data_IF_457647217045
#
_entry.id   IF_457647217045
#
_cell.length_a   1.000
_cell.length_b   1.000
_cell.length_c   1.000
_cell.angle_alpha   90.00
_cell.angle_beta   90.00
_cell.angle_gamma   90.00
#
_symmetry.space_group_name_H-M   'P 1'
#
loop_
_entity.id
_entity.type
_entity.pdbx_description
1 polymer ?
#
# COMPACT_ATOMS: atom_id res chain seq x y z
N UNK A 1 -0.89 -18.02 -0.21
CA UNK A 1 -1.51 -19.16 -0.56
C UNK A 1 -1.40 -19.25 -2.08
N UNK A 2 -1.12 -20.25 -2.72
CA UNK A 2 -0.83 -20.84 -3.84
C UNK A 2 -1.81 -22.02 -4.70
N UNK A 3 -2.88 -21.82 -5.77
CA UNK A 3 -3.74 -22.41 -6.44
C UNK A 3 -3.18 -23.41 -7.95
N UNK A 4 -3.34 -24.65 -7.98
CA UNK A 4 -3.15 -24.94 -8.81
C UNK A 4 -4.05 -24.84 -10.16
N UNK A 5 -3.74 -25.37 -11.30
CA UNK A 5 -5.07 -24.98 -12.25
C UNK A 5 -6.60 -25.89 -11.98
N UNK A 6 -6.14 -26.96 -11.83
CA UNK A 6 -7.58 -27.98 -11.02
C UNK A 6 -8.29 -26.98 -10.65
N UNK A 7 -7.44 -26.64 -8.81
CA UNK A 7 -8.29 -26.11 -7.96
C UNK A 7 -8.90 -24.93 -8.53
N UNK A 8 -8.05 -23.83 -9.32
CA UNK A 8 -8.88 -23.06 -9.71
C UNK A 8 -9.97 -23.16 -10.34
N UNK A 9 -10.56 -24.38 -11.17
CA UNK A 9 -11.10 -24.67 -12.14
C UNK A 9 -12.23 -25.17 -11.07
N UNK A 10 -11.84 -25.69 -10.16
CA UNK A 10 -12.69 -26.24 -9.17
C UNK A 10 -13.62 -24.84 -8.07
N UNK A 11 -12.53 -23.81 -7.82
CA UNK A 11 -12.92 -22.83 -7.11
C UNK A 11 -14.14 -21.72 -7.78
N UNK A 12 -13.58 -21.55 -9.23
CA UNK A 12 -14.37 -20.89 -10.24
C UNK A 12 -15.72 -21.93 -10.01
N UNK A 13 -15.65 -22.96 -10.51
CA UNK A 13 -17.02 -23.69 -10.50
C UNK A 13 -17.81 -23.10 -8.97
N UNK A 14 -17.58 -23.53 -8.00
CA UNK A 14 -18.11 -23.16 -6.64
C UNK A 14 -18.65 -21.91 -6.32
N UNK A 15 -17.68 -21.06 -6.46
CA UNK A 15 -18.13 -19.88 -6.82
C UNK A 15 -19.61 -18.84 -7.44
N UNK A 16 -19.72 -19.55 -8.82
CA UNK A 16 -20.38 -19.66 -9.97
C UNK A 16 -21.56 -20.58 -9.05
N UNK A 17 -21.49 -21.67 -8.49
CA UNK A 17 -22.84 -22.21 -8.14
C UNK A 17 -23.05 -21.53 -6.85
N UNK A 18 -22.34 -20.83 -5.79
CA UNK A 18 -22.63 -19.99 -4.55
C UNK A 18 -23.56 -18.66 -5.25
N UNK A 19 -22.78 -18.09 -6.00
CA UNK A 19 -23.61 -16.92 -6.70
C UNK A 19 -25.02 -17.52 -7.14
N UNK A 20 -25.32 -18.22 -8.44
CA UNK A 20 -26.66 -18.82 -8.42
C UNK A 20 -27.24 -19.32 -7.87
N UNK A 21 -26.41 -19.83 -6.43
CA UNK A 21 -27.99 -20.44 -5.50
C UNK A 21 -27.80 -19.28 -4.58
N UNK A 22 -27.78 -17.49 -4.77
CA UNK A 22 -27.93 -16.56 -3.99
C UNK A 22 -27.85 -16.81 -2.25
N UNK A 23 -26.57 -17.95 -2.16
CA UNK A 23 -25.83 -18.20 -0.55
C UNK A 23 -25.28 -16.27 -0.11
N UNK A 24 -26.17 -16.15 0.75
CA UNK A 24 -25.55 -14.75 1.38
C UNK A 24 -24.67 -14.88 2.23
N UNK A 25 -24.68 -15.92 3.39
CA UNK A 25 -24.17 -16.33 4.16
C UNK A 25 -22.75 -16.83 3.74
N UNK A 26 -21.31 -16.16 4.24
CA UNK A 26 -20.15 -17.14 4.33
C UNK A 26 -18.87 -15.87 3.38
N UNK A 27 -18.29 -16.74 2.26
CA UNK A 27 -17.54 -16.21 1.78
C UNK A 27 -17.86 -15.29 0.20
N UNK A 28 -17.74 -13.81 0.40
CA UNK A 28 -17.91 -13.39 -0.87
C UNK A 28 -17.38 -14.24 -1.98
N UNK A 29 -17.82 -14.47 -3.12
CA UNK A 29 -17.75 -15.26 -4.19
C UNK A 29 -17.17 -14.98 -5.50
N UNK A 30 -17.28 -13.10 -5.27
CA UNK A 30 -16.74 -12.43 -6.71
C UNK A 30 -15.48 -12.36 -6.14
N UNK A 31 -15.00 -11.97 -4.81
CA UNK A 31 -13.88 -11.64 -4.19
C UNK A 31 -12.88 -13.28 -4.68
N UNK A 32 -13.46 -14.14 -4.27
CA UNK A 32 -12.87 -15.51 -3.96
C UNK A 32 -12.46 -15.97 -5.32
N UNK A 33 -13.50 -15.83 -6.31
CA UNK A 33 -13.01 -16.23 -7.58
C UNK A 33 -11.90 -15.18 -8.30
N UNK A 34 -12.18 -13.79 -8.29
CA UNK A 34 -11.15 -13.16 -8.63
C UNK A 34 -9.61 -13.71 -7.84
N UNK A 35 -9.57 -13.23 -6.82
CA UNK A 35 -8.35 -13.90 -6.22
C UNK A 35 -7.67 -14.89 -6.44
N UNK A 36 -8.40 -16.01 -6.52
CA UNK A 36 -7.92 -17.30 -6.73
C UNK A 36 -7.51 -17.03 -8.11
N UNK A 37 -8.01 -17.09 -9.27
CA UNK A 37 -7.83 -17.19 -10.73
C UNK A 37 -6.42 -16.36 -11.40
N UNK A 38 -6.68 -15.29 -10.26
CA UNK A 38 -5.42 -13.97 -10.65
C UNK A 38 -4.26 -14.10 -9.49
N UNK A 39 -3.99 -15.47 -8.96
CA UNK A 39 -2.64 -15.98 -8.05
C UNK A 39 -2.36 -15.02 -7.38
N UNK A 40 -3.88 -14.53 -6.50
CA UNK A 40 -3.94 -13.05 -5.47
C UNK A 40 -4.14 -14.07 -3.50
N UNK A 41 -4.11 -15.09 -3.70
CA UNK A 41 -4.18 -15.98 -2.76
C UNK A 41 -3.36 -15.48 -1.68
N UNK A 42 -2.97 -14.86 -1.47
CA UNK A 42 -2.53 -13.78 0.03
C UNK A 42 -3.76 -12.92 0.45
N UNK A 43 -4.87 -12.00 -0.47
CA UNK A 43 -5.64 -11.38 -0.43
C UNK A 43 -6.85 -12.11 0.39
N UNK A 44 -6.79 -13.00 0.23
CA UNK A 44 -7.69 -14.59 0.92
C UNK A 44 -7.29 -14.72 2.37
N UNK A 45 -6.09 -14.60 2.42
CA UNK A 45 -5.87 -15.09 3.79
C UNK A 45 -5.40 -13.25 4.57
N UNK A 46 -5.41 -12.76 4.07
CA UNK A 46 -6.19 -10.91 4.87
C UNK A 46 -7.46 -11.18 4.93
N UNK A 47 -8.37 -10.93 4.11
CA UNK A 47 -10.09 -10.97 4.15
C UNK A 47 -10.58 -11.67 5.32
N UNK A 48 -10.10 -12.57 4.75
CA UNK A 48 -10.93 -14.10 6.22
C UNK A 48 -9.69 -14.63 6.68
N UNK A 49 -9.51 -14.14 7.88
CA UNK A 49 -8.33 -14.41 9.11
C UNK A 49 -9.18 -15.86 9.97
N UNK A 50 -8.99 -16.54 10.14
CA UNK A 50 -9.14 -17.70 10.37
C UNK A 50 -9.98 -19.36 10.00
N UNK A 51 -9.90 -18.80 8.11
CA UNK A 51 -10.39 -19.37 7.56
C UNK A 51 -9.43 -20.73 6.84
N UNK A 52 -8.33 -19.55 6.86
CA UNK A 52 -6.92 -20.41 6.68
C UNK A 52 -6.07 -20.73 7.88
N UNK A 53 -5.34 -21.86 8.00
CA UNK A 53 -4.13 -21.68 8.63
C UNK A 53 -2.85 -20.77 9.02
N UNK A 54 -2.31 -19.81 9.75
CA UNK A 54 -1.58 -19.17 9.27
C UNK A 54 -0.48 -19.95 8.48
N UNK A 55 -0.28 -19.52 7.32
CA UNK A 55 1.08 -20.21 6.74
C UNK A 55 1.48 -19.03 5.98
N UNK A 56 2.82 -19.00 5.91
CA UNK A 56 3.86 -18.04 5.39
C UNK A 56 3.69 -16.60 5.35
N UNK A 57 5.03 -16.21 5.06
CA UNK A 57 4.84 -14.31 5.62
C UNK A 57 4.39 -13.96 4.12
N UNK A 58 3.83 -12.68 4.49
CA UNK A 58 3.21 -12.18 2.71
C UNK A 58 4.36 -12.34 1.75
N UNK A 59 4.22 -12.72 0.34
CA UNK A 59 4.67 -11.96 -0.73
C UNK A 59 5.86 -10.88 -0.53
N UNK A 60 7.01 -10.88 -1.09
CA UNK A 60 7.96 -8.99 -1.02
C UNK A 60 6.91 -8.29 -1.34
N UNK A 61 6.40 -8.70 -2.42
CA UNK A 61 5.61 -7.11 -3.71
C UNK A 61 4.38 -6.96 -2.76
N UNK A 62 3.82 -7.79 -1.99
CA UNK A 62 2.67 -7.19 -1.13
C UNK A 62 3.38 -6.50 0.15
N UNK A 63 4.09 -6.82 0.99
CA UNK A 63 4.75 -6.05 1.77
C UNK A 63 5.53 -4.78 1.20
N UNK A 64 5.93 -4.82 0.34
CA UNK A 64 6.62 -3.36 0.13
C UNK A 64 5.30 -2.44 -0.08
N UNK A 65 4.22 -3.39 -0.90
CA UNK A 65 3.58 -2.28 -1.08
C UNK A 65 2.29 -1.60 0.09
N UNK A 66 2.06 -2.64 0.95
CA UNK A 66 1.98 -2.41 2.62
C UNK A 66 2.50 -0.73 3.25
N UNK A 67 3.94 -1.72 3.06
CA UNK A 67 5.01 -0.28 3.75
C UNK A 67 4.77 0.73 3.27
N UNK A 68 4.47 1.02 1.43
CA UNK A 68 4.44 2.16 1.07
C UNK A 68 3.03 2.77 1.27
N UNK A 69 2.14 1.90 1.35
CA UNK A 69 1.13 3.00 1.73
C UNK A 69 0.97 3.36 3.19
N UNK A 70 1.60 2.40 4.02
CA UNK A 70 1.92 3.21 5.57
C UNK A 70 2.85 4.58 5.54
N UNK A 71 3.86 4.25 4.65
CA UNK A 71 4.48 5.29 4.77
C UNK A 71 3.84 6.65 4.25
N UNK A 72 2.93 6.09 2.81
CA UNK A 72 2.34 8.13 2.67
C UNK A 72 1.60 7.92 3.50
N UNK A 73 0.65 7.30 4.16
CA UNK A 73 -0.04 7.44 5.10
C UNK A 73 -0.01 8.60 6.37
N UNK A 74 1.69 7.98 6.74
CA UNK A 74 2.14 8.69 7.72
C UNK A 74 2.48 10.06 7.23
N UNK A 75 3.12 10.29 6.31
CA UNK A 75 3.97 11.72 5.18
C UNK A 75 2.58 12.75 5.30
N UNK A 76 1.23 11.95 4.44
CA UNK A 76 0.10 12.95 4.52
C UNK A 76 -0.21 13.64 5.56
N UNK A 77 -1.00 12.54 6.86
CA UNK A 77 -1.06 12.96 8.11
C UNK A 77 -0.06 13.97 8.77
N UNK A 78 1.10 13.77 8.56
CA UNK A 78 2.20 13.90 9.03
C UNK A 78 1.80 16.07 8.35
N UNK A 79 2.28 16.09 7.18
CA UNK A 79 2.40 17.33 6.56
C UNK A 79 0.70 17.80 7.03
N UNK A 80 -0.27 17.16 7.11
CA UNK A 80 -1.71 18.00 7.02
C UNK A 80 -1.61 18.25 8.47
N UNK A 81 -1.15 18.02 9.58
CA UNK A 81 -0.84 18.68 11.11
C UNK A 81 0.31 20.15 10.90
N UNK A 82 1.10 20.24 10.25
CA UNK A 82 1.80 21.00 10.17
C UNK A 82 1.11 22.99 9.94
N UNK A 83 1.69 23.26 11.10
CA UNK A 83 1.04 24.86 10.73
C UNK A 83 1.84 25.31 9.53
N UNK A 84 1.24 26.85 9.43
CA UNK A 84 2.18 27.97 7.87
C UNK A 84 3.31 28.00 8.18
N UNK A 85 3.64 28.08 9.24
CA UNK A 85 5.21 27.97 9.26
C UNK A 85 5.95 26.98 8.89
N UNK A 86 5.77 26.05 9.65
CA UNK A 86 6.46 24.06 9.28
C UNK A 86 6.30 23.86 7.62
N UNK A 87 4.90 24.69 7.24
CA UNK A 87 4.89 24.44 5.99
C UNK A 87 5.37 24.89 5.12
N UNK A 88 5.92 26.15 5.17
CA UNK A 88 7.11 27.24 4.63
C UNK A 88 8.18 26.67 4.60
N UNK A 89 9.10 26.19 6.04
CA UNK A 89 10.04 25.41 6.13
C UNK A 89 10.06 24.05 5.95
N UNK A 90 8.86 23.27 5.28
CA UNK A 90 9.00 22.44 4.69
C UNK A 90 9.02 22.31 2.99
N UNK A 91 8.62 23.35 2.74
CA UNK A 91 8.89 24.06 1.04
C UNK A 91 10.23 24.37 0.78
N UNK A 92 10.97 25.28 1.46
CA UNK A 92 12.03 25.78 1.33
C UNK A 92 13.01 24.91 1.84
N UNK A 93 12.87 23.56 2.31
CA UNK A 93 13.80 22.54 2.60
C UNK A 93 14.01 21.18 1.37
N UNK A 94 12.68 21.14 0.97
CA UNK A 94 12.36 20.23 -0.66
C UNK A 94 11.72 21.00 -1.25
N UNK A 95 12.24 21.81 -1.84
CA UNK A 95 10.83 22.70 -3.20
C UNK A 95 10.26 22.07 -4.07
N UNK A 96 10.65 20.63 -4.37
CA UNK A 96 10.06 20.11 -5.79
C UNK A 96 8.51 19.00 -4.89
N UNK A 97 8.94 18.70 -3.47
CA UNK A 97 7.75 18.08 -3.12
C UNK A 97 7.36 18.31 -2.00
N UNK A 98 7.85 19.46 -1.04
CA UNK A 98 7.40 19.95 0.16
C UNK A 98 6.15 21.18 -0.10
N UNK A 99 5.63 21.33 -1.08
CA UNK A 99 4.76 21.96 -1.19
C UNK A 99 3.24 21.21 -1.30
N UNK A 100 3.67 20.05 -1.95
CA UNK A 100 2.27 18.72 -2.00
C UNK A 100 2.95 17.54 -1.85
N UNK A 101 2.40 17.17 -0.52
CA UNK A 101 3.11 15.78 0.19
C UNK A 101 1.90 14.88 -0.19
N UNK A 102 1.19 14.18 -1.21
CA UNK A 102 0.28 13.58 -1.79
C UNK A 102 1.07 11.91 -2.58
N UNK A 103 0.21 11.11 -1.86
CA UNK A 103 0.71 9.68 -3.00
C UNK A 103 0.53 9.63 -4.21
N UNK A 104 1.47 9.58 -4.85
CA UNK A 104 1.42 9.46 -6.29
C UNK A 104 0.71 8.09 -7.09
N UNK A 105 0.61 7.15 -6.27
CA UNK A 105 0.01 5.64 -6.55
C UNK A 105 1.98 5.02 -7.53
N UNK A 106 1.16 3.84 -8.69
CA UNK A 106 2.46 3.25 -9.57
C UNK A 106 2.37 3.79 -10.79
N UNK A 107 2.95 2.95 -11.46
CA UNK A 107 2.85 2.83 -12.62
C UNK A 107 2.23 2.24 -13.60
N UNK A 108 1.39 2.32 -14.16
CA UNK A 108 0.46 1.00 -14.57
C UNK A 108 1.22 0.27 -15.32
N UNK A 109 2.01 1.48 -16.23
CA UNK A 109 2.54 0.27 -17.60
C UNK A 109 3.79 -0.49 -17.08
N UNK A 110 4.75 -0.19 -15.25
CA UNK A 110 5.95 -0.75 -15.41
C UNK A 110 5.58 -1.65 -14.45
N UNK A 111 5.04 -0.88 -13.56
CA UNK A 111 4.36 -1.37 -11.84
C UNK A 111 3.09 -1.87 -11.55
N UNK A 112 2.64 -2.36 -12.47
CA UNK A 112 1.27 -3.31 -12.31
C UNK A 112 0.97 -3.71 -11.54
N UNK A 113 1.41 -4.85 -10.98
CA UNK A 113 1.68 -5.20 -10.17
C UNK A 113 1.60 -4.68 -8.83
N UNK A 114 2.91 -4.11 -8.51
CA UNK A 114 2.21 -2.93 -7.23
C UNK A 114 0.59 -2.34 -7.29
N UNK A 115 0.61 -1.78 -8.45
CA UNK A 115 -0.91 -1.25 -8.40
C UNK A 115 -1.83 -1.41 -8.53
N UNK A 116 -1.79 -3.02 -8.96
CA UNK A 116 -3.09 -4.08 -8.41
C UNK A 116 -2.99 -4.46 -7.08
N UNK A 117 -1.88 -4.72 -6.19
CA UNK A 117 -1.82 -4.68 -5.09
C UNK A 117 -2.16 -3.89 -4.26
N UNK A 118 -2.24 -2.61 -4.77
CA UNK A 118 -2.68 -1.47 -3.81
C UNK A 118 -4.11 -1.39 -3.73
N UNK A 119 -4.95 -1.70 -5.09
CA UNK A 119 -6.11 -1.73 -5.23
C UNK A 119 -6.87 -2.63 -4.13
N UNK A 120 -6.41 -4.30 -4.61
CA UNK A 120 -6.70 -5.00 -3.44
C UNK A 120 -6.83 -4.67 -1.60
N UNK A 121 -5.47 -4.06 -1.46
CA UNK A 121 -5.60 -3.29 -0.56
C UNK A 121 -6.42 -2.15 0.20
N UNK A 122 -7.05 -1.87 -0.42
CA UNK A 122 -7.93 -0.02 -0.66
C UNK A 122 -9.13 -0.49 -0.63
N UNK A 123 -9.04 -0.93 -2.04
CA UNK A 123 -10.80 -1.36 -2.39
C UNK A 123 -11.41 -2.48 -2.04
N UNK A 124 -10.58 -3.56 -2.01
CA UNK A 124 -11.66 -5.54 -1.97
C UNK A 124 -11.03 -5.77 -0.13
N UNK A 125 -10.00 -5.19 0.73
CA UNK A 125 -9.71 -5.51 2.24
C UNK A 125 -10.24 -4.45 2.84
N UNK A 126 -10.70 -2.94 2.59
CA UNK A 126 -10.76 -1.37 3.40
C UNK A 126 -9.97 -1.28 3.83
N UNK A 127 -8.38 -1.13 3.73
CA UNK A 127 -7.36 -0.65 4.39
C UNK A 127 -6.62 0.30 4.16
N UNK A 128 -6.08 1.51 4.40
CA UNK A 128 -5.76 2.71 4.23
C UNK A 128 -6.99 3.18 3.22
N UNK A 129 -8.00 3.22 3.68
CA UNK A 129 -9.01 3.89 3.05
C UNK A 129 -9.05 5.27 2.66
N UNK A 130 -8.29 6.06 3.45
CA UNK A 130 -7.81 7.50 2.54
C UNK A 130 -7.53 7.80 1.07
N UNK A 131 -6.93 6.37 0.93
CA UNK A 131 -7.01 6.36 -0.63
C UNK A 131 -7.65 5.92 -1.32
N UNK A 132 -8.73 5.72 -0.92
CA UNK A 132 -9.86 4.90 -2.00
C UNK A 132 -10.49 6.25 -3.02
N UNK A 133 -10.51 5.42 -4.73
CA UNK A 133 -10.60 6.34 -5.33
C UNK A 133 -9.18 7.34 -5.89
N UNK A 134 -7.93 7.06 -5.58
CA UNK A 134 -6.53 7.63 -5.42
C UNK A 134 -5.82 6.53 -6.01
N UNK A 135 -5.66 5.15 -6.20
CA UNK A 135 -5.20 4.33 -6.66
C UNK A 135 -5.00 4.42 -7.78
N UNK A 136 -4.36 5.34 -8.59
CA UNK A 136 -4.48 5.79 -9.94
C UNK A 136 -3.38 4.74 -10.54
N UNK A 137 -2.93 5.13 -12.35
CA UNK A 137 -2.15 5.27 -12.85
C UNK A 137 -1.24 6.12 -12.56
N UNK A 138 0.12 6.24 -12.28
CA UNK A 138 1.08 7.67 -11.56
C UNK A 138 1.41 7.93 -13.22
N UNK A 139 1.78 6.76 -14.36
CA UNK A 139 2.48 7.38 -15.37
C UNK A 139 3.87 7.75 -15.41
N UNK A 140 4.56 7.48 -14.08
CA UNK A 140 5.78 7.55 -13.71
C UNK A 140 6.35 6.11 -13.54
N UNK A 141 7.27 5.72 -13.19
CA UNK A 141 8.18 4.69 -11.85
C UNK A 141 8.60 5.05 -10.59
N UNK A 142 7.91 4.76 -10.00
CA UNK A 142 7.56 5.45 -8.63
C UNK A 142 8.66 4.23 -7.63
N UNK A 143 8.83 2.82 -8.11
CA UNK A 143 9.20 1.99 -7.06
C UNK A 143 10.21 2.07 -6.42
N UNK A 144 11.75 2.70 -7.46
CA UNK A 144 13.04 3.07 -6.95
C UNK A 144 12.72 4.26 -5.60
N UNK A 145 11.85 5.26 -5.96
CA UNK A 145 11.56 6.39 -4.91
C UNK A 145 11.43 5.74 -3.40
N UNK A 146 10.35 5.29 -3.98
CA UNK A 146 9.62 4.75 -2.55
C UNK A 146 10.59 3.82 -1.75
N UNK A 147 11.63 2.84 -2.13
CA UNK A 147 12.54 2.16 -1.74
C UNK A 147 13.55 2.86 -0.85
N UNK A 148 14.29 4.11 -1.72
CA UNK A 148 15.00 4.93 -0.60
C UNK A 148 14.49 5.33 0.58
N UNK A 149 12.62 6.01 -0.06
CA UNK A 149 12.40 6.26 0.96
C UNK A 149 11.62 5.68 2.44
N UNK A 150 11.64 4.17 2.06
CA UNK A 150 11.39 3.44 2.78
C UNK A 150 12.56 3.05 4.11
N UNK A 151 13.80 3.29 3.68
CA UNK A 151 14.89 2.94 3.92
C UNK A 151 15.34 4.38 5.29
N UNK A 152 14.74 5.49 4.94
CA UNK A 152 14.79 6.45 5.94
C UNK A 152 13.63 6.36 6.52
N UNK A 153 12.61 6.17 6.28
CA UNK A 153 11.37 6.37 6.98
C UNK A 153 11.20 5.23 8.00
N UNK A 154 11.91 4.21 7.70
CA UNK A 154 11.55 2.81 9.09
C UNK A 154 13.01 2.89 10.28
N UNK A 155 13.55 3.58 9.24
CA UNK A 155 14.94 4.16 11.05
C UNK A 155 14.42 5.35 11.81
N UNK A 156 13.91 6.67 11.11
CA UNK A 156 12.91 7.65 12.11
C UNK A 156 11.59 6.67 12.82
N UNK A 157 11.45 5.86 12.39
CA UNK A 157 9.81 5.41 13.52
C UNK A 157 10.52 4.44 13.80
N UNK A 158 11.34 3.84 14.03
CA UNK A 158 11.93 2.68 14.80
C UNK A 158 12.40 3.60 16.08
N UNK A 159 12.83 4.56 16.00
CA UNK A 159 13.52 6.05 16.84
C UNK A 159 12.50 6.78 17.52
N UNK A 160 11.93 6.70 16.95
CA UNK A 160 10.66 7.65 17.31
C UNK A 160 9.50 6.69 18.21
N UNK A 161 9.52 5.37 18.10
CA UNK A 161 9.25 4.29 19.12
C UNK A 161 9.55 3.78 20.09
N UNK A 162 11.22 3.97 19.84
CA UNK A 162 11.99 3.74 20.91
C UNK A 162 11.66 4.99 21.69
N UNK A 163 11.92 6.01 21.88
CA UNK A 163 11.61 6.87 22.52
C UNK A 163 10.15 7.04 22.95
N UNK A 164 9.07 6.31 22.33
CA UNK A 164 7.38 6.60 22.98
C UNK A 164 7.03 7.96 22.00
N UNK A 165 7.60 8.10 21.10
CA UNK A 165 6.41 9.21 20.01
C UNK A 165 6.08 8.23 19.02
N UNK A 166 4.96 8.17 19.16
CA UNK A 166 3.56 7.56 18.24
C UNK A 166 2.99 8.69 17.32
N UNK A 167 3.39 9.73 17.39
CA UNK A 167 2.34 11.32 16.28
C UNK A 167 3.35 11.16 15.16
N UNK A 168 2.91 12.51 14.40
CA UNK A 168 3.24 12.93 13.63
C UNK A 168 4.70 13.16 13.40
N UNK A 169 5.35 13.18 12.17
CA UNK A 169 6.47 13.04 11.87
C UNK A 169 7.15 14.33 11.86
N UNK A 170 8.39 15.22 12.68
CA UNK A 170 8.65 16.58 12.00
C UNK A 170 8.33 16.95 11.09
N UNK A 171 8.99 18.61 11.01
CA UNK A 171 9.71 19.03 9.78
C UNK A 171 10.84 18.71 9.08
N UNK A 172 11.63 18.37 10.16
CA UNK A 172 12.77 17.39 9.62
C UNK A 172 12.48 16.21 9.56
N UNK A 173 12.06 15.30 9.90
CA UNK A 173 11.29 14.11 9.19
C UNK A 173 11.11 14.12 8.04
N UNK A 174 10.01 14.77 8.01
CA UNK A 174 9.36 14.67 6.31
C UNK A 174 10.35 15.10 5.70
N UNK A 175 11.24 16.49 5.61
CA UNK A 175 12.44 16.68 4.97
C UNK A 175 13.12 15.31 4.52
N UNK A 176 14.08 15.10 5.32
CA UNK A 176 14.66 13.83 5.41
C UNK A 176 14.12 12.56 4.02
N UNK A 177 12.92 12.49 4.62
CA UNK A 177 12.23 11.29 3.94
C UNK A 177 11.36 11.79 2.26
N UNK A 178 11.66 12.90 2.10
CA UNK A 178 11.12 13.43 1.29
C UNK A 178 11.79 13.83 -0.02
N UNK A 179 13.47 14.06 0.50
CA UNK A 179 14.36 14.11 -0.21
C UNK A 179 14.94 13.20 -0.84
N UNK A 180 14.94 11.61 -0.04
CA UNK A 180 15.39 10.69 -1.16
C UNK A 180 14.10 9.91 -2.36
N UNK A 181 12.66 10.99 -2.28
CA UNK A 181 12.01 10.86 -4.13
C UNK A 181 13.00 11.22 -4.95
N UNK A 182 14.00 12.07 -4.75
CA UNK A 182 14.72 13.25 -5.55
C UNK A 182 15.93 12.11 -5.93
N UNK A 183 16.29 11.36 -7.39
CA UNK A 183 17.26 10.77 -7.86
C UNK A 183 18.70 10.92 -7.28
N UNK A 184 19.52 10.34 -6.84
CA UNK A 184 20.94 10.53 -6.05
C UNK A 184 21.64 11.05 -6.82
N UNK A 185 21.51 11.19 -8.31
CA UNK A 185 21.99 11.63 -9.33
C UNK A 185 21.86 13.52 -9.81
N UNK A 186 19.98 13.31 -8.87
CA UNK A 186 20.05 15.23 -9.21
C UNK A 186 19.70 15.72 -8.16
N UNK A 187 20.82 15.62 -7.11
CA UNK A 187 20.48 15.64 -5.32
C UNK A 187 21.81 17.32 -5.33
#
# INVERSE_FOLDING_TARGET
MEFSNEQKLIVTLLTEIHSKLEIEDGLDPDFVQRAVVNNQGWALEWKYPGVFEETHSDPQEVRFVGDVLEMWSRLEMSFNALDAAGRADLVAAVPHFGGNVSFPGFDGNNEHEYLAIAKIFVDDLERWTEFSGRILNSHMRTADAYLRMLGVFEDIVSRNSSNGNYGPLSVEELTQVLRERTHPENR
#
